data_IF_874585040880
#
_entry.id   IF_874585040880
#
_cell.length_a   1.000
_cell.length_b   1.000
_cell.length_c   1.000
_cell.angle_alpha   90.00
_cell.angle_beta   90.00
_cell.angle_gamma   90.00
#
_symmetry.space_group_name_H-M   'P 1'
#
loop_
_entity.id
_entity.type
_entity.pdbx_description
1 polymer ?
#
# COMPACT_ATOMS: atom_id res chain seq x y z
N UNK A 1 13.90 13.87 -10.62
CA UNK A 1 13.68 15.02 -9.85
C UNK A 1 14.14 14.30 -8.12
N UNK A 2 14.86 14.78 -7.26
CA UNK A 2 15.49 13.98 -6.08
C UNK A 2 14.95 14.77 -5.09
N UNK A 3 13.63 13.84 -4.22
CA UNK A 3 13.11 14.31 -3.35
C UNK A 3 14.46 14.60 -2.33
N UNK A 4 14.39 15.81 -1.79
CA UNK A 4 15.26 16.03 -0.26
C UNK A 4 14.40 16.44 0.30
N UNK A 5 14.30 15.21 1.20
CA UNK A 5 13.69 14.89 2.74
C UNK A 5 14.09 16.43 3.41
N UNK A 6 13.61 17.51 4.05
CA UNK A 6 14.06 18.49 5.01
C UNK A 6 14.03 17.84 6.52
N UNK A 7 15.45 18.72 7.00
CA UNK A 7 16.13 18.22 8.32
C UNK A 7 15.13 16.96 9.27
N UNK A 8 15.52 16.32 10.00
CA UNK A 8 14.73 15.58 10.59
C UNK A 8 14.68 16.30 12.46
N UNK A 9 13.69 17.33 12.40
CA UNK A 9 12.88 17.86 13.97
C UNK A 9 12.95 16.11 14.20
N UNK A 10 13.42 15.94 15.63
CA UNK A 10 13.23 14.37 16.32
C UNK A 10 11.64 13.92 16.27
N UNK A 11 11.43 13.16 15.57
CA UNK A 11 9.84 12.80 15.78
C UNK A 11 9.85 11.65 16.90
N UNK A 12 8.73 11.74 18.37
CA UNK A 12 8.92 11.54 19.41
C UNK A 12 8.83 9.64 18.98
N UNK A 13 10.12 9.21 19.17
CA UNK A 13 10.09 7.41 19.02
C UNK A 13 9.02 6.82 19.63
N UNK A 14 8.13 6.55 18.64
CA UNK A 14 6.96 5.74 19.44
C UNK A 14 7.43 4.19 20.20
N UNK A 15 8.44 4.47 20.84
CA UNK A 15 8.82 3.37 21.87
C UNK A 15 8.10 3.22 23.48
N UNK A 16 6.65 2.80 22.95
CA UNK A 16 5.82 2.01 23.69
C UNK A 16 4.58 1.12 22.71
N UNK A 17 4.93 -0.30 23.22
CA UNK A 17 3.79 -1.25 22.80
C UNK A 17 2.25 -0.77 23.26
N UNK A 18 1.98 0.95 23.07
CA UNK A 18 0.70 1.29 22.96
C UNK A 18 0.17 1.01 21.38
N UNK A 19 -1.14 1.38 21.11
CA UNK A 19 -1.97 0.90 19.80
C UNK A 19 -1.18 2.29 19.20
N UNK A 20 -1.28 2.11 17.83
CA UNK A 20 -0.71 3.06 17.18
C UNK A 20 -2.06 4.63 17.29
N UNK A 21 -2.93 4.16 17.25
CA UNK A 21 -4.09 4.47 17.34
C UNK A 21 -4.75 5.68 18.39
N UNK A 22 -4.09 5.19 19.73
CA UNK A 22 -4.28 5.17 21.09
C UNK A 22 -3.02 6.25 21.20
N UNK A 23 -1.42 6.19 20.67
CA UNK A 23 -1.10 6.94 20.97
C UNK A 23 -1.08 8.32 20.30
N UNK A 24 -1.31 8.48 19.29
CA UNK A 24 -2.21 9.63 18.22
C UNK A 24 -2.68 10.43 18.97
N UNK A 25 -4.02 10.31 19.56
CA UNK A 25 -4.78 10.44 20.27
C UNK A 25 -4.23 11.18 21.45
N UNK A 26 -3.60 10.37 22.10
CA UNK A 26 -3.08 10.87 23.53
C UNK A 26 -1.98 12.08 23.09
N UNK A 27 -1.54 11.78 22.05
CA UNK A 27 -0.23 13.10 22.05
C UNK A 27 -1.18 14.19 21.11
N UNK A 28 -2.17 14.25 20.72
CA UNK A 28 -3.55 15.45 20.33
C UNK A 28 -3.80 15.87 21.49
N UNK A 29 -3.90 15.14 22.55
CA UNK A 29 -4.83 15.49 23.84
C UNK A 29 -3.57 16.08 24.08
N UNK A 30 -2.78 15.79 24.13
CA UNK A 30 -1.32 16.41 25.08
C UNK A 30 -1.16 17.74 24.16
N UNK A 31 -1.01 18.08 22.71
CA UNK A 31 -0.84 19.59 21.85
C UNK A 31 -1.93 20.47 22.54
N UNK A 32 -3.61 19.97 22.63
CA UNK A 32 -4.65 20.67 22.95
C UNK A 32 -4.01 21.18 24.32
N UNK A 33 -3.37 20.46 25.42
CA UNK A 33 -3.79 20.85 26.96
C UNK A 33 -2.40 22.14 26.63
N UNK A 34 -1.21 21.78 26.50
CA UNK A 34 -0.26 22.89 26.24
C UNK A 34 -0.66 23.65 25.33
N UNK A 35 -1.22 23.72 24.29
CA UNK A 35 -2.16 25.53 24.08
C UNK A 35 -2.86 25.58 24.77
N UNK A 36 -3.47 25.17 25.54
CA UNK A 36 -4.38 25.82 26.83
C UNK A 36 -3.82 26.35 27.99
N UNK A 37 -2.17 25.93 28.31
CA UNK A 37 -1.23 26.57 28.99
C UNK A 37 -0.96 25.26 30.24
N UNK A 38 -1.58 24.30 29.94
CA UNK A 38 -1.66 23.33 31.33
C UNK A 38 -0.51 22.13 30.84
N UNK A 39 0.57 22.92 31.96
CA UNK A 39 1.78 21.76 31.66
C UNK A 39 1.19 20.27 32.81
N UNK A 40 1.60 19.45 32.23
CA UNK A 40 1.62 17.86 32.72
C UNK A 40 1.59 18.15 34.11
N UNK A 41 3.52 18.69 34.42
CA UNK A 41 3.95 18.89 35.63
C UNK A 41 3.59 19.69 36.22
N UNK A 42 2.06 20.51 36.41
CA UNK A 42 1.60 21.73 37.59
C UNK A 42 1.15 21.11 38.81
N UNK A 43 1.63 20.99 39.45
CA UNK A 43 0.81 20.67 41.07
C UNK A 43 -0.54 21.31 41.13
N UNK A 44 -1.07 22.51 40.78
CA UNK A 44 -2.36 23.11 40.74
C UNK A 44 -2.55 23.17 39.55
N UNK A 45 -3.97 21.96 38.62
CA UNK A 45 -4.58 22.33 37.64
C UNK A 45 -5.30 23.78 38.39
N UNK A 46 -5.20 24.57 36.81
CA UNK A 46 -6.03 25.79 37.01
C UNK A 46 -7.60 25.53 37.18
N UNK A 47 -8.06 26.79 38.35
CA UNK A 47 -9.57 26.36 38.44
C UNK A 47 -10.31 26.62 37.10
N UNK A 48 -9.77 27.11 35.91
CA UNK A 48 -10.50 27.29 35.00
C UNK A 48 -9.63 26.16 33.44
N UNK A 49 -9.60 25.17 34.04
CA UNK A 49 -8.40 24.14 33.12
C UNK A 49 -9.55 23.94 32.31
N UNK A 50 -10.48 23.41 32.53
CA UNK A 50 -11.56 23.05 31.63
C UNK A 50 -12.45 23.86 30.89
N UNK A 51 -12.79 25.18 31.06
CA UNK A 51 -12.93 25.76 30.08
C UNK A 51 -12.02 26.63 29.13
N UNK A 52 -10.66 26.50 29.49
CA UNK A 52 -9.21 26.84 28.46
C UNK A 52 -9.63 25.49 27.58
N UNK A 53 -9.41 24.48 28.01
CA UNK A 53 -9.40 22.96 27.05
C UNK A 53 -10.14 23.35 26.08
N UNK A 54 -11.83 23.70 26.49
CA UNK A 54 -13.06 23.75 25.48
C UNK A 54 -13.05 24.97 24.85
N UNK A 55 -12.41 26.00 25.28
CA UNK A 55 -12.58 27.42 24.35
C UNK A 55 -10.99 27.11 23.19
N UNK A 56 -10.41 26.19 23.11
CA UNK A 56 -9.13 25.76 22.49
C UNK A 56 -9.88 24.58 21.59
N UNK A 57 -10.73 23.46 22.30
CA UNK A 57 -11.11 22.87 21.40
C UNK A 57 -12.24 23.51 20.08
N UNK A 58 -13.30 24.37 20.67
CA UNK A 58 -14.01 24.99 19.95
C UNK A 58 -13.23 25.76 18.57
N UNK A 59 -11.85 26.43 18.88
CA UNK A 59 -11.35 26.91 17.81
C UNK A 59 -10.43 26.15 17.02
N UNK A 60 -10.42 25.59 17.55
CA UNK A 60 -9.99 24.02 16.44
C UNK A 60 -10.89 23.33 15.39
N UNK A 61 -12.04 22.54 16.60
CA UNK A 61 -12.74 22.15 15.95
C UNK A 61 -14.01 22.32 14.97
N UNK A 62 -13.56 23.95 14.78
CA UNK A 62 -14.80 24.71 14.27
C UNK A 62 -14.36 24.29 12.73
N UNK A 63 -13.62 24.10 12.63
CA UNK A 63 -13.22 23.97 10.51
C UNK A 63 -14.06 23.10 10.09
N UNK A 64 -14.57 23.68 9.07
CA UNK A 64 -15.66 22.93 8.32
C UNK A 64 -15.26 21.51 7.59
N UNK A 65 -16.20 20.81 7.71
CA UNK A 65 -15.70 19.46 7.25
C UNK A 65 -15.62 17.93 8.43
N UNK A 66 -15.59 18.53 9.22
CA UNK A 66 -15.40 17.36 10.50
C UNK A 66 -16.67 16.23 10.94
N UNK A 67 -16.74 15.44 11.14
CA UNK A 67 -17.96 14.91 11.70
C UNK A 67 -18.82 14.77 13.02
N UNK A 68 -19.86 14.98 13.12
CA UNK A 68 -19.88 15.43 14.15
C UNK A 68 -19.56 14.29 15.46
N UNK A 69 -20.15 13.13 15.43
CA UNK A 69 -19.40 12.40 16.16
C UNK A 69 -17.94 12.18 16.79
N UNK A 70 -16.88 12.42 15.30
CA UNK A 70 -15.85 12.49 15.32
C UNK A 70 -15.51 13.71 16.40
N UNK A 71 -15.90 15.12 16.33
CA UNK A 71 -15.70 15.92 17.32
C UNK A 71 -16.07 15.84 18.75
N UNK A 72 -17.50 14.98 18.72
CA UNK A 72 -18.15 14.92 19.98
C UNK A 72 -17.21 13.57 20.85
N UNK A 73 -16.52 12.92 20.05
CA UNK A 73 -15.27 11.66 20.82
C UNK A 73 -14.14 12.60 21.13
N UNK A 74 -13.48 13.24 20.31
CA UNK A 74 -12.11 14.16 20.53
C UNK A 74 -12.91 15.07 21.77
N UNK A 75 -13.85 15.76 21.90
CA UNK A 75 -14.27 16.55 23.14
C UNK A 75 -14.16 15.65 24.46
N UNK A 76 -15.10 14.65 24.33
CA UNK A 76 -15.29 13.66 25.51
C UNK A 76 -14.07 13.30 25.74
N UNK A 77 -13.25 12.76 25.26
CA UNK A 77 -11.80 12.39 25.14
C UNK A 77 -10.71 13.23 26.10
N UNK A 78 -10.60 14.75 25.60
CA UNK A 78 -9.96 16.01 26.35
C UNK A 78 -10.37 16.01 27.34
N UNK A 79 -11.79 15.85 27.53
CA UNK A 79 -12.51 15.89 28.96
C UNK A 79 -12.51 14.91 30.33
N UNK A 80 -12.33 13.71 29.70
CA UNK A 80 -12.56 12.34 30.20
C UNK A 80 -10.88 12.10 30.95
N UNK A 81 -9.88 12.73 29.99
CA UNK A 81 -8.36 12.80 30.43
C UNK A 81 -7.98 13.93 31.45
N UNK A 82 -8.90 15.14 31.68
CA UNK A 82 -8.70 15.80 32.50
C UNK A 82 -9.59 15.86 33.82
N UNK A 83 -10.65 15.11 33.77
CA UNK A 83 -10.88 13.94 35.08
C UNK A 83 -10.23 13.20 35.46
N UNK A 84 -9.70 12.75 35.00
CA UNK A 84 -8.31 11.05 35.07
C UNK A 84 -9.68 10.00 35.15
N UNK A 85 -10.59 10.00 34.17
CA UNK A 85 -11.74 8.87 33.82
C UNK A 85 -11.36 7.65 32.57
N UNK A 86 -10.69 6.65 33.66
CA UNK A 86 -9.93 5.50 32.67
C UNK A 86 -11.26 4.95 31.78
N UNK A 87 -12.13 4.35 32.45
CA UNK A 87 -13.23 3.37 31.87
C UNK A 87 -13.61 4.45 30.67
N UNK A 88 -14.00 5.33 30.14
CA UNK A 88 -14.45 6.54 29.36
C UNK A 88 -13.57 6.29 28.17
N UNK A 89 -12.38 6.57 28.93
CA UNK A 89 -11.23 6.73 27.93
C UNK A 89 -10.74 5.51 27.10
N UNK A 90 -10.94 4.60 27.93
CA UNK A 90 -10.77 3.05 27.59
C UNK A 90 -11.98 2.76 26.45
N UNK A 91 -12.85 3.02 26.03
CA UNK A 91 -14.40 3.05 25.38
C UNK A 91 -14.11 4.18 24.41
N UNK A 92 -13.35 5.36 24.64
CA UNK A 92 -13.28 6.24 23.01
C UNK A 92 -12.37 5.50 22.42
N UNK A 93 -11.06 4.91 22.78
CA UNK A 93 -9.87 4.27 22.55
C UNK A 93 -10.66 3.15 21.37
N UNK A 94 -11.28 2.25 22.06
CA UNK A 94 -11.93 1.20 21.07
C UNK A 94 -13.02 1.73 20.21
N UNK A 95 -13.61 2.62 19.95
CA UNK A 95 -14.08 3.31 19.00
C UNK A 95 -13.32 3.90 18.13
N UNK A 96 -11.97 4.87 18.17
CA UNK A 96 -11.03 5.30 17.27
C UNK A 96 -10.44 4.13 16.82
N UNK A 97 -10.41 3.00 16.86
CA UNK A 97 -9.81 2.02 16.87
C UNK A 97 -11.33 1.70 15.66
N UNK A 98 -12.13 1.61 15.73
CA UNK A 98 -13.17 1.62 14.54
C UNK A 98 -14.24 0.00 15.41
N UNK A 99 -13.88 -0.19 16.66
CA UNK A 99 -15.02 -1.32 17.31
C UNK A 99 -16.56 -1.18 17.09
N UNK A 100 -16.85 -2.49 16.14
CA UNK A 100 -18.54 -2.30 16.14
C UNK A 100 -19.68 -2.10 17.40
N UNK A 101 -18.95 -1.02 18.22
CA UNK A 101 -20.39 -1.11 19.56
C UNK A 101 -20.13 0.72 19.73
N UNK A 102 -21.84 0.75 19.75
CA UNK A 102 -22.27 1.81 20.08
C UNK A 102 -21.67 2.30 21.37
N UNK A 103 -20.84 3.28 21.79
CA UNK A 103 -20.56 3.96 23.01
C UNK A 103 -21.15 4.97 23.28
N UNK A 104 -21.51 5.08 24.94
CA UNK A 104 -22.48 6.25 25.32
C UNK A 104 -21.61 6.56 26.11
N UNK A 105 -21.33 8.31 26.23
CA UNK A 105 -20.54 9.38 26.70
C UNK A 105 -21.40 10.11 27.51
N UNK A 106 -20.78 10.10 28.43
CA UNK A 106 -21.49 11.53 29.58
C UNK A 106 -21.55 12.66 28.80
N UNK A 107 -23.23 13.24 28.89
CA UNK A 107 -23.33 14.41 28.10
C UNK A 107 -22.45 16.08 29.20
N UNK A 108 -22.27 15.22 29.97
CA UNK A 108 -21.04 16.26 31.26
C UNK A 108 -20.14 16.88 30.41
N UNK A 109 -19.47 15.91 29.72
CA UNK A 109 -18.40 16.07 29.13
C UNK A 109 -18.05 16.79 27.64
N UNK A 110 -19.43 17.02 26.94
CA UNK A 110 -19.67 17.81 25.96
C UNK A 110 -20.49 19.39 26.05
N UNK A 111 -20.57 19.74 27.10
CA UNK A 111 -21.33 21.25 27.77
C UNK A 111 -20.22 21.99 27.68
N UNK A 112 -20.15 23.21 27.73
CA UNK A 112 -19.05 24.26 28.05
C UNK A 112 -19.00 24.16 29.80
N UNK A 113 -18.41 23.79 30.59
CA UNK A 113 -18.16 24.00 31.86
C UNK A 113 -18.44 25.88 32.24
N UNK A 114 -19.62 25.56 32.98
CA UNK A 114 -20.02 26.93 33.17
C UNK A 114 -20.14 26.73 34.74
N UNK A 115 -19.38 27.42 35.92
CA UNK A 115 -18.67 28.00 36.61
C UNK A 115 -20.07 27.79 37.61
N UNK A 116 -21.55 27.33 37.73
CA UNK A 116 -22.33 27.80 38.34
C UNK A 116 -23.33 26.55 38.38
N UNK A 117 -23.19 25.77 37.66
CA UNK A 117 -24.21 24.58 37.50
C UNK A 117 -23.50 23.42 37.83
N UNK A 118 -23.61 22.57 38.70
CA UNK A 118 -23.22 21.16 38.41
C UNK A 118 -24.62 20.33 38.41
N UNK A 119 -25.46 20.53 37.39
CA UNK A 119 -26.64 19.78 37.32
C UNK A 119 -26.18 18.48 36.75
N UNK A 120 -25.93 17.27 37.27
CA UNK A 120 -25.33 16.02 36.92
C UNK A 120 -26.80 15.53 36.12
N UNK A 121 -26.53 15.62 35.14
CA UNK A 121 -27.94 15.62 33.85
C UNK A 121 -27.13 13.95 33.61
N UNK A 122 -28.18 13.06 34.37
CA UNK A 122 -27.63 11.63 33.63
C UNK A 122 -28.34 11.21 32.28
N UNK A 123 -27.87 11.93 31.55
CA UNK A 123 -28.44 12.03 29.81
C UNK A 123 -27.00 11.60 29.31
N UNK A 124 -27.14 10.59 28.54
CA UNK A 124 -25.09 9.98 28.13
C UNK A 124 -25.82 10.50 26.46
N UNK A 125 -24.69 10.72 25.75
CA UNK A 125 -24.67 10.92 23.58
C UNK A 125 -24.17 9.31 23.40
N UNK A 126 -24.77 9.12 22.51
CA UNK A 126 -24.33 8.05 21.79
C UNK A 126 -23.50 8.07 20.84
N UNK A 127 -22.38 7.40 20.27
CA UNK A 127 -21.93 7.72 19.28
C UNK A 127 -21.56 6.33 18.79
N UNK A 128 -22.21 6.61 17.39
CA UNK A 128 -22.48 5.26 16.26
C UNK A 128 -21.06 4.87 16.13
N UNK A 129 -20.46 3.88 15.79
CA UNK A 129 -19.63 2.78 15.41
C UNK A 129 -19.32 3.76 13.78
N UNK A 130 -18.07 3.83 13.02
CA UNK A 130 -17.65 3.98 12.52
C UNK A 130 -18.18 2.86 11.60
N UNK A 131 -18.80 2.86 10.67
CA UNK A 131 -19.19 2.17 9.33
C UNK A 131 -19.17 2.16 8.19
N UNK A 132 -19.66 1.65 6.95
CA UNK A 132 -19.78 2.05 5.37
C UNK A 132 -20.14 3.24 4.83
N UNK A 133 -21.35 4.03 5.86
CA UNK A 133 -21.55 5.39 5.63
C UNK A 133 -20.79 6.58 5.90
N UNK A 134 -19.45 6.26 7.26
CA UNK A 134 -19.17 7.41 7.46
C UNK A 134 -17.73 7.11 7.59
N UNK A 135 -17.58 6.10 6.99
CA UNK A 135 -15.77 5.70 6.69
C UNK A 135 -14.89 7.13 6.30
N UNK A 136 -15.46 7.67 5.22
CA UNK A 136 -14.78 8.46 4.03
C UNK A 136 -14.84 9.77 4.96
N UNK A 137 -16.02 10.19 5.80
CA UNK A 137 -15.86 11.46 6.67
C UNK A 137 -15.10 10.94 7.83
N UNK A 138 -14.71 9.78 8.38
CA UNK A 138 -13.58 8.79 9.33
C UNK A 138 -12.46 9.17 8.89
N UNK A 139 -12.15 8.86 7.19
CA UNK A 139 -10.70 9.06 7.45
C UNK A 139 -10.43 10.56 7.27
N UNK A 140 -11.52 10.93 6.72
CA UNK A 140 -11.09 12.61 6.54
C UNK A 140 -10.31 13.45 8.00
N UNK A 141 -11.49 12.87 8.57
CA UNK A 141 -11.17 13.38 9.94
C UNK A 141 -10.34 12.82 11.00
N UNK A 142 -9.40 11.53 10.68
CA UNK A 142 -8.19 11.33 10.80
C UNK A 142 -7.23 11.94 10.01
N UNK A 143 -7.13 12.02 9.00
CA UNK A 143 -6.00 12.54 8.03
C UNK A 143 -5.93 14.42 9.11
N UNK A 144 -6.97 14.97 9.50
CA UNK A 144 -7.03 16.25 9.83
C UNK A 144 -6.31 16.55 11.36
N UNK A 145 -6.64 15.21 12.42
CA UNK A 145 -6.15 14.31 13.16
C UNK A 145 -4.32 14.22 12.97
N UNK A 146 -4.03 14.01 12.33
CA UNK A 146 -2.58 13.78 11.80
C UNK A 146 -1.90 15.05 11.80
N UNK A 147 -2.66 15.53 10.85
CA UNK A 147 -1.89 17.06 10.75
C UNK A 147 -1.72 17.84 12.05
N UNK A 148 -3.19 17.68 12.60
CA UNK A 148 -2.83 18.42 14.16
C UNK A 148 -2.23 18.15 15.38
N UNK A 149 -1.30 16.78 14.91
CA UNK A 149 -0.20 16.19 15.88
C UNK A 149 1.07 16.92 15.31
N UNK A 150 1.26 17.30 13.86
CA UNK A 150 2.31 17.84 13.55
C UNK A 150 2.96 16.90 12.29
N UNK A 151 1.92 15.92 12.05
CA UNK A 151 2.68 14.80 10.92
C UNK A 151 2.11 15.47 9.50
N UNK A 152 3.21 15.23 8.33
CA UNK A 152 2.64 15.70 7.11
C UNK A 152 1.32 15.14 6.28
N UNK A 153 1.07 13.93 6.72
CA UNK A 153 0.25 13.11 6.24
C UNK A 153 0.09 11.71 6.39
N UNK A 154 -0.87 11.17 6.06
CA UNK A 154 -1.14 9.05 6.17
C UNK A 154 -0.29 9.40 4.46
N UNK A 155 0.46 8.10 4.58
CA UNK A 155 0.59 6.88 3.37
C UNK A 155 -0.45 5.80 3.78
N UNK A 156 -1.30 5.47 2.80
CA UNK A 156 -2.26 4.30 2.73
C UNK A 156 -1.47 3.49 2.05
N UNK A 157 -1.12 1.97 2.27
CA UNK A 157 -0.60 1.03 1.00
C UNK A 157 -1.80 -0.11 1.42
N UNK A 158 -2.76 0.05 0.08
CA UNK A 158 -2.69 -1.75 -0.10
C UNK A 158 -2.15 -2.77 -0.78
N UNK A 159 -2.09 -3.41 -0.14
CA UNK A 159 -1.74 -4.89 -1.01
C UNK A 159 -3.14 -5.56 -1.49
N UNK A 160 -2.31 -6.14 -2.49
CA UNK A 160 -3.10 -7.28 -3.09
C UNK A 160 -4.12 -6.66 -3.97
N UNK A 161 -4.18 -5.84 -4.45
CA UNK A 161 -5.64 -4.36 -4.96
C UNK A 161 -6.65 -5.50 -6.39
N UNK A 162 -5.64 -7.01 -6.64
CA UNK A 162 -6.85 -7.72 -7.69
C UNK A 162 -7.77 -8.72 -7.12
N UNK A 163 -7.34 -8.33 -5.59
CA UNK A 163 -8.62 -9.27 -4.91
C UNK A 163 -10.30 -8.71 -5.36
N UNK A 164 -10.12 -7.62 -5.64
CA UNK A 164 -11.13 -6.91 -6.12
C UNK A 164 -11.93 -7.09 -6.89
N UNK A 165 -10.62 -8.28 -8.14
CA UNK A 165 -11.47 -8.43 -9.56
C UNK A 165 -12.09 -9.68 -8.78
N UNK A 166 -11.71 -10.92 -7.33
CA UNK A 166 -12.38 -11.85 -7.44
C UNK A 166 -13.37 -12.12 -6.93
N UNK A 167 -14.06 -11.05 -6.49
CA UNK A 167 -15.17 -10.82 -6.02
C UNK A 167 -16.68 -11.06 -6.87
N UNK A 168 -17.51 -12.33 -6.50
CA UNK A 168 -18.23 -12.73 -7.65
C UNK A 168 -19.13 -11.93 -8.14
N UNK A 169 -19.64 -10.66 -7.60
CA UNK A 169 -20.95 -9.85 -8.37
C UNK A 169 -20.35 -8.61 -9.01
N UNK A 170 -20.56 -8.63 -10.06
CA UNK A 170 -20.22 -7.53 -10.89
C UNK A 170 -20.12 -6.12 -10.35
N UNK A 171 -21.72 -5.63 -9.65
CA UNK A 171 -21.97 -4.53 -8.95
C UNK A 171 -20.94 -4.59 -8.12
N UNK A 172 -20.50 -5.30 -7.41
CA UNK A 172 -19.61 -5.39 -5.84
C UNK A 172 -18.37 -5.04 -6.57
N UNK A 173 -17.77 -5.14 -7.75
CA UNK A 173 -16.56 -5.20 -8.14
C UNK A 173 -16.73 -3.52 -8.70
N UNK A 174 -17.71 -3.15 -9.31
CA UNK A 174 -17.95 -1.89 -9.64
C UNK A 174 -17.68 -0.60 -8.54
N UNK A 175 -18.51 -0.94 -7.47
CA UNK A 175 -18.67 0.36 -6.56
C UNK A 175 -17.23 -0.22 -5.61
N UNK A 176 -16.50 -0.69 -5.20
CA UNK A 176 -15.46 -0.95 -4.94
C UNK A 176 -13.99 0.00 -6.40
N UNK A 177 -14.02 -0.26 -7.39
CA UNK A 177 -13.38 0.65 -8.08
C UNK A 177 -13.58 2.43 -7.90
N UNK A 178 -15.10 2.62 -7.91
CA UNK A 178 -15.54 3.68 -7.51
C UNK A 178 -15.47 4.54 -6.77
N UNK A 179 -15.44 3.56 -5.35
CA UNK A 179 -14.55 4.17 -4.02
C UNK A 179 -13.15 4.19 -4.41
N UNK A 180 -12.31 3.35 -4.52
CA UNK A 180 -10.99 3.82 -5.03
C UNK A 180 -10.42 4.79 -5.96
N UNK A 181 -11.53 5.16 -7.00
CA UNK A 181 -11.61 6.51 -7.48
C UNK A 181 -11.92 7.25 -6.98
N UNK A 182 -12.64 7.41 -6.11
CA UNK A 182 -13.14 8.88 -5.35
C UNK A 182 -11.55 8.83 -4.18
N UNK A 183 -11.24 7.51 -3.50
CA UNK A 183 -10.12 8.30 -2.36
C UNK A 183 -8.88 8.96 -3.43
N UNK A 184 -8.87 8.58 -4.47
CA UNK A 184 -7.75 8.73 -5.53
C UNK A 184 -7.95 10.40 -5.80
N UNK A 185 -9.44 10.53 -6.31
CA UNK A 185 -9.24 11.79 -6.76
C UNK A 185 -9.72 12.87 -5.17
N UNK A 186 -9.74 12.21 -3.94
CA UNK A 186 -9.85 13.38 -2.93
C UNK A 186 -8.47 13.23 -2.60
N UNK A 187 -7.94 12.29 -2.74
CA UNK A 187 -6.43 12.56 -1.96
C UNK A 187 -5.02 13.69 -3.11
N UNK A 188 -5.91 13.39 -3.92
CA UNK A 188 -5.10 15.05 -5.36
C UNK A 188 -5.87 16.40 -4.91
N UNK A 189 -7.11 16.17 -4.27
CA UNK A 189 -7.77 17.32 -3.80
C UNK A 189 -7.19 17.67 -2.29
N UNK A 190 -8.37 19.33 -1.98
CA UNK A 190 -8.48 19.87 -0.95
C UNK A 190 -8.96 18.86 0.05
N UNK A 191 -10.15 18.21 0.15
CA UNK A 191 -10.63 17.48 0.70
C UNK A 191 -9.59 16.32 1.62
N UNK A 192 -8.25 15.83 1.11
CA UNK A 192 -7.74 14.76 1.69
C UNK A 192 -6.45 14.77 1.47
N UNK A 193 -6.38 16.46 1.38
CA UNK A 193 -4.78 16.95 1.51
C UNK A 193 -3.87 16.14 2.59
N UNK A 194 -2.53 15.55 2.24
CA UNK A 194 -1.71 14.98 3.04
C UNK A 194 -2.09 13.47 3.06
N UNK A 195 -2.85 12.61 1.99
CA UNK A 195 -3.11 11.43 2.24
C UNK A 195 -2.29 10.96 0.80
N UNK A 196 -1.74 9.70 1.06
CA UNK A 196 -0.73 9.75 -0.31
C UNK A 196 -1.69 7.88 -0.57
N UNK A 197 -1.68 7.36 -1.25
CA UNK A 197 -1.82 5.86 -1.52
C UNK A 197 -1.16 5.27 -2.25
N UNK A 198 -0.47 4.32 -2.24
CA UNK A 198 0.56 3.51 -2.83
C UNK A 198 -1.03 2.01 -3.04
N UNK A 199 -1.11 1.93 -4.09
CA UNK A 199 -1.57 0.15 -5.08
C UNK A 199 -0.28 -0.47 -5.11
N UNK A 200 -0.45 -2.19 -4.51
CA UNK A 200 0.01 -3.14 -4.91
C UNK A 200 -0.42 -3.83 -5.86
N UNK A 201 -0.32 -3.76 -7.26
CA UNK A 201 -1.51 -3.88 -8.74
C UNK A 201 -0.39 -5.07 -9.52
N UNK A 202 -0.62 -5.76 -10.34
CA UNK A 202 0.16 -6.66 -11.06
C UNK A 202 0.08 -5.88 -12.64
N UNK A 203 1.17 -5.99 -13.70
CA UNK A 203 1.25 -5.73 -14.78
C UNK A 203 -0.29 -6.08 -15.25
N UNK A 204 -0.70 -7.26 -15.54
CA UNK A 204 -2.23 -7.75 -15.98
C UNK A 204 -3.49 -6.63 -15.00
N UNK A 205 -3.35 -6.11 -13.98
CA UNK A 205 -4.50 -5.27 -14.19
C UNK A 205 -4.51 -3.89 -14.77
N UNK A 206 -3.16 -3.51 -15.45
CA UNK A 206 -3.42 -2.50 -16.34
C UNK A 206 -3.64 -2.51 -17.68
N UNK A 207 -3.33 -4.32 -18.18
CA UNK A 207 -4.10 -4.56 -19.41
C UNK A 207 -5.18 -4.81 -19.80
N UNK A 208 -5.04 -6.15 -18.66
CA UNK A 208 -6.69 -6.61 -18.92
C UNK A 208 -7.92 -5.52 -18.67
N UNK A 209 -9.16 -5.72 -19.78
CA UNK A 209 -9.99 -4.73 -19.89
C UNK A 209 -10.82 -5.05 -18.72
N UNK A 210 -10.97 -6.09 -18.02
CA UNK A 210 -11.78 -6.11 -16.77
C UNK A 210 -10.99 -5.80 -15.65
N UNK A 211 -10.18 -4.91 -15.00
CA UNK A 211 -9.60 -4.51 -14.62
C UNK A 211 -9.35 -2.61 -14.51
N UNK A 212 -8.18 -2.18 -14.60
CA UNK A 212 -8.45 -0.56 -14.97
C UNK A 212 -8.73 0.02 -15.92
N UNK A 213 -8.51 -0.71 -17.17
CA UNK A 213 -9.28 -0.53 -18.44
C UNK A 213 -10.45 0.00 -18.48
N UNK A 214 -11.25 -0.81 -17.40
CA UNK A 214 -12.69 -1.43 -17.57
C UNK A 214 -13.42 0.36 -16.73
N UNK A 215 -12.47 0.83 -15.98
CA UNK A 215 -12.70 1.91 -15.14
C UNK A 215 -11.60 3.36 -15.73
N UNK A 216 -11.93 4.06 -16.80
CA UNK A 216 -10.73 5.26 -17.88
C UNK A 216 -10.78 6.39 -16.71
N UNK A 217 -11.93 6.60 -15.73
CA UNK A 217 -11.54 7.76 -14.72
C UNK A 217 -9.93 7.49 -13.58
N UNK A 218 -10.52 5.84 -13.50
CA UNK A 218 -9.49 5.36 -12.74
C UNK A 218 -7.78 5.11 -13.56
N UNK A 219 -8.21 4.93 -14.16
CA UNK A 219 -7.01 4.74 -15.10
C UNK A 219 -6.11 6.11 -15.68
N UNK A 220 -6.73 6.86 -15.69
CA UNK A 220 -6.27 8.51 -15.72
C UNK A 220 -5.09 9.39 -14.50
N UNK A 221 -5.64 8.45 -13.26
CA UNK A 221 -4.66 9.41 -12.11
C UNK A 221 -4.44 7.99 -11.09
N UNK A 222 -4.11 6.78 -11.86
CA UNK A 222 -3.29 5.74 -11.15
C UNK A 222 -2.16 5.77 -12.02
N UNK A 223 -0.98 6.07 -11.49
CA UNK A 223 0.23 6.04 -12.44
C UNK A 223 1.82 4.99 -11.79
N UNK A 224 2.51 3.94 -12.62
CA UNK A 224 3.40 3.06 -12.10
C UNK A 224 4.12 4.07 -11.57
N UNK A 225 4.67 3.61 -10.57
CA UNK A 225 5.90 3.78 -9.59
C UNK A 225 7.25 3.31 -10.04
N UNK A 226 7.74 4.00 -10.96
CA UNK A 226 9.43 3.30 -11.31
C UNK A 226 8.74 2.88 -12.86
N UNK A 227 9.64 3.53 -13.66
CA UNK A 227 10.03 3.07 -14.86
C UNK A 227 11.16 1.69 -16.03
N UNK A 228 11.48 1.15 -14.45
CA UNK A 228 12.31 0.23 -14.77
C UNK A 228 11.54 -1.63 -14.37
N UNK A 229 12.43 -2.21 -15.05
CA UNK A 229 12.08 -3.68 -14.69
C UNK A 229 12.16 -4.16 -13.21
N UNK A 230 11.27 -4.29 -12.58
CA UNK A 230 11.46 -4.58 -11.28
C UNK A 230 11.40 -6.16 -11.06
N UNK A 231 13.16 -6.24 -10.67
CA UNK A 231 13.65 -7.12 -10.42
C UNK A 231 13.51 -8.10 -9.13
N UNK A 232 12.20 -7.24 -7.85
CA UNK A 232 12.30 -7.64 -6.91
C UNK A 232 10.35 -8.17 -7.33
N UNK A 233 10.25 -8.53 -8.22
CA UNK A 233 8.61 -8.58 -8.29
C UNK A 233 8.17 -9.82 -9.27
N UNK A 234 7.15 -10.28 -8.48
CA UNK A 234 6.94 -12.08 -8.43
C UNK A 234 7.26 -12.32 -10.19
N UNK A 235 6.73 -11.42 -11.40
CA UNK A 235 6.57 -11.52 -12.52
C UNK A 235 7.91 -10.88 -13.13
N UNK A 236 8.73 -11.26 -13.81
CA UNK A 236 9.56 -10.76 -14.53
C UNK A 236 9.40 -10.25 -16.03
N UNK A 237 8.73 -9.21 -16.83
CA UNK A 237 8.99 -9.25 -18.22
C UNK A 237 9.92 -9.35 -19.08
N UNK A 238 10.35 -10.69 -19.54
CA UNK A 238 11.04 -11.04 -20.37
C UNK A 238 11.71 -10.90 -21.73
N UNK A 239 10.38 -9.71 -22.11
CA UNK A 239 10.07 -9.73 -23.59
C UNK A 239 10.84 -7.83 -23.39
N UNK A 240 10.56 -6.77 -22.56
CA UNK A 240 11.01 -5.91 -21.82
C UNK A 240 12.70 -6.20 -21.26
N UNK A 241 13.07 -7.22 -20.84
CA UNK A 241 14.78 -7.22 -20.67
C UNK A 241 15.30 -7.10 -21.39
N UNK A 242 16.45 -5.82 -21.58
CA UNK A 242 16.75 -5.69 -22.58
C UNK A 242 18.79 -6.47 -22.09
N UNK A 243 18.17 -8.02 -22.12
CA UNK A 243 19.70 -8.62 -22.01
C UNK A 243 20.55 -8.55 -23.54
N UNK A 244 21.89 -8.12 -22.81
CA UNK A 244 23.46 -7.89 -23.80
C UNK A 244 23.59 -9.61 -24.49
N UNK A 245 24.88 -9.43 -25.24
CA UNK A 245 24.72 -10.77 -25.62
C UNK A 245 25.74 -11.55 -24.69
N UNK A 246 26.19 -11.24 -24.15
CA UNK A 246 27.24 -11.53 -22.80
C UNK A 246 26.05 -12.36 -21.86
N UNK A 247 24.90 -11.50 -21.60
CA UNK A 247 24.37 -12.25 -20.07
C UNK A 247 23.14 -13.27 -21.09
N UNK A 248 23.28 -13.50 -22.44
CA UNK A 248 22.30 -14.15 -23.31
C UNK A 248 23.03 -15.88 -23.70
N UNK A 249 24.84 -15.20 -23.54
CA UNK A 249 25.51 -16.07 -23.60
C UNK A 249 25.90 -16.94 -22.12
N UNK A 250 25.45 -16.38 -20.83
CA UNK A 250 25.17 -17.13 -19.75
C UNK A 250 24.43 -17.66 -19.58
N UNK A 251 23.24 -17.30 -20.32
CA UNK A 251 22.11 -18.52 -20.34
C UNK A 251 22.25 -19.37 -20.70
N UNK A 252 22.56 -19.28 -22.19
CA UNK A 252 22.57 -20.72 -22.96
C UNK A 252 23.81 -21.63 -22.32
N UNK A 253 25.12 -21.60 -21.60
CA UNK A 253 25.75 -21.98 -20.62
C UNK A 253 25.00 -22.43 -19.36
N UNK A 254 24.20 -21.87 -19.06
CA UNK A 254 23.50 -22.65 -17.76
C UNK A 254 22.71 -23.92 -18.62
N UNK A 255 22.00 -23.63 -19.46
CA UNK A 255 21.11 -24.32 -20.03
C UNK A 255 22.04 -25.87 -20.56
N UNK A 256 22.88 -25.25 -21.11
CA UNK A 256 23.97 -26.63 -21.32
C UNK A 256 24.24 -27.42 -20.24
N UNK A 257 24.66 -26.64 -18.33
CA UNK A 257 25.00 -27.09 -17.34
C UNK A 257 23.72 -27.94 -16.85
N UNK A 258 22.68 -27.50 -17.19
CA UNK A 258 21.87 -28.26 -16.56
C UNK A 258 21.14 -28.98 -17.54
N UNK A 259 20.98 -29.34 -18.53
CA UNK A 259 21.16 -30.47 -19.33
C UNK A 259 22.55 -31.67 -19.67
N UNK A 260 23.61 -31.55 -18.85
CA UNK A 260 24.50 -31.75 -18.55
C UNK A 260 24.33 -32.71 -17.16
N UNK A 261 23.93 -31.97 -15.92
CA UNK A 261 23.41 -32.66 -15.08
C UNK A 261 22.40 -33.99 -15.11
N UNK A 262 21.42 -33.76 -16.28
CA UNK A 262 19.65 -34.06 -16.08
C UNK A 262 20.94 -35.55 -17.02
N UNK A 263 21.58 -35.54 -18.03
CA UNK A 263 21.70 -36.52 -19.23
C UNK A 263 22.71 -36.73 -19.28
N UNK A 264 24.00 -36.35 -18.44
CA UNK A 264 25.75 -36.80 -18.95
C UNK A 264 26.36 -35.94 -19.83
N UNK A 265 27.84 -35.99 -19.62
CA UNK A 265 28.33 -34.73 -20.09
C UNK A 265 28.35 -34.76 -21.84
N UNK A 266 28.55 -36.44 -22.54
CA UNK A 266 28.35 -36.64 -23.28
C UNK A 266 27.55 -36.17 -24.35
N UNK A 267 26.15 -35.66 -23.88
CA UNK A 267 24.79 -35.08 -24.56
C UNK A 267 25.81 -33.76 -24.89
N UNK A 268 26.38 -33.12 -24.45
CA UNK A 268 26.93 -31.66 -24.32
C UNK A 268 28.18 -30.88 -24.92
N UNK A 269 28.67 -32.17 -25.00
CA UNK A 269 30.32 -32.20 -25.48
C UNK A 269 30.91 -31.47 -26.73
N UNK A 270 29.67 -31.74 -27.88
CA UNK A 270 29.83 -30.98 -28.92
C UNK A 270 29.08 -29.42 -29.05
N UNK A 271 28.92 -28.91 -27.39
CA UNK A 271 28.72 -27.53 -27.76
C UNK A 271 29.74 -27.06 -27.14
N UNK A 272 30.31 -26.60 -28.32
CA UNK A 272 31.47 -25.39 -28.02
C UNK A 272 31.11 -24.06 -27.44
N UNK A 273 31.67 -23.12 -27.64
CA UNK A 273 31.58 -21.34 -27.46
C UNK A 273 31.20 -20.78 -28.52
N UNK A 274 31.48 -21.07 -29.28
CA UNK A 274 31.50 -20.61 -31.00
C UNK A 274 30.14 -21.49 -31.74
N UNK A 275 29.52 -22.40 -31.07
CA UNK A 275 28.12 -22.94 -31.04
C UNK A 275 26.96 -21.97 -30.52
N UNK A 276 27.56 -21.64 -28.95
CA UNK A 276 26.40 -20.88 -28.33
C UNK A 276 26.68 -19.71 -29.11
N UNK A 277 27.92 -18.92 -29.51
CA UNK A 277 27.62 -17.65 -29.69
C UNK A 277 27.50 -17.50 -31.29
N UNK A 278 26.93 -18.72 -32.23
CA UNK A 278 26.33 -18.05 -33.35
C UNK A 278 24.94 -18.94 -32.91
N UNK A 279 24.59 -19.20 -32.36
CA UNK A 279 22.74 -19.52 -32.05
C UNK A 279 22.07 -17.52 -31.27
N UNK A 280 23.45 -17.48 -30.25
CA UNK A 280 22.77 -16.15 -29.62
C UNK A 280 22.85 -14.86 -31.14
N UNK A 281 23.89 -14.95 -31.65
CA UNK A 281 23.56 -14.21 -32.71
C UNK A 281 22.34 -13.92 -33.58
N UNK A 282 22.06 -15.51 -33.65
CA UNK A 282 20.94 -15.62 -34.77
C UNK A 282 19.34 -15.37 -34.39
N UNK A 283 19.78 -15.64 -33.05
CA UNK A 283 18.25 -15.02 -32.00
C UNK A 283 18.02 -13.51 -31.40
N UNK A 284 19.49 -13.08 -31.66
CA UNK A 284 19.26 -11.49 -31.59
C UNK A 284 18.77 -10.98 -33.04
N UNK A 285 18.77 -11.42 -33.87
CA UNK A 285 19.29 -11.03 -35.14
C UNK A 285 17.42 -10.87 -35.83
N UNK A 286 16.86 -12.69 -35.22
CA UNK A 286 15.73 -12.54 -35.41
C UNK A 286 14.64 -11.69 -34.87
N UNK A 287 13.78 -11.47 -35.81
CA UNK A 287 12.80 -9.97 -35.87
C UNK A 287 11.19 -10.21 -35.27
N UNK A 288 11.49 -11.95 -34.82
CA UNK A 288 9.84 -12.58 -34.34
C UNK A 288 9.48 -11.51 -32.85
N UNK A 289 8.37 -11.75 -32.49
CA UNK A 289 7.74 -11.12 -31.25
C UNK A 289 7.92 -11.97 -30.27
N UNK A 290 8.13 -12.53 -30.17
CA UNK A 290 8.59 -14.10 -29.08
C UNK A 290 9.84 -13.38 -28.32
N UNK A 291 9.62 -12.99 -27.02
CA UNK A 291 10.43 -12.76 -25.83
C UNK A 291 11.98 -13.50 -26.62
N UNK A 292 13.08 -12.56 -26.58
CA UNK A 292 14.27 -12.81 -27.03
C UNK A 292 14.92 -14.37 -26.15
N UNK A 293 14.93 -13.93 -24.93
CA UNK A 293 15.28 -15.36 -24.34
C UNK A 293 14.53 -16.37 -23.90
N UNK A 294 13.69 -16.28 -24.34
CA UNK A 294 12.43 -17.83 -24.24
C UNK A 294 12.86 -18.66 -25.67
N UNK A 295 12.93 -17.96 -26.66
CA UNK A 295 13.33 -18.39 -28.15
C UNK A 295 14.62 -18.85 -28.31
N UNK A 296 15.76 -18.07 -27.47
CA UNK A 296 17.07 -18.82 -26.95
C UNK A 296 16.72 -20.16 -26.53
N UNK A 297 16.29 -20.48 -25.08
CA UNK A 297 16.25 -21.47 -24.42
C UNK A 297 15.67 -22.29 -24.86
N UNK A 298 14.50 -22.31 -26.25
CA UNK A 298 14.06 -23.49 -26.79
C UNK A 298 14.70 -23.96 -27.39
N UNK A 299 15.53 -22.93 -28.86
CA UNK A 299 16.21 -23.55 -29.32
C UNK A 299 17.21 -24.44 -28.85
N UNK A 300 17.89 -23.63 -28.10
CA UNK A 300 18.82 -24.64 -27.38
C UNK A 300 18.83 -25.88 -26.67
N UNK A 301 17.39 -26.54 -26.56
CA UNK A 301 17.05 -27.57 -25.94
C UNK A 301 15.97 -28.11 -27.06
N UNK A 302 15.84 -27.77 -28.01
CA UNK A 302 15.45 -28.37 -29.33
C UNK A 302 16.97 -29.18 -29.42
N UNK A 303 18.06 -28.40 -30.12
CA UNK A 303 18.88 -29.07 -30.19
C UNK A 303 20.00 -29.96 -29.82
N UNK A 304 20.21 -29.56 -28.20
CA UNK A 304 20.33 -30.51 -27.56
C UNK A 304 19.46 -31.82 -27.25
N UNK A 305 18.12 -31.75 -27.40
CA UNK A 305 17.37 -32.83 -27.38
C UNK A 305 17.86 -34.09 -29.13
N UNK A 306 17.54 -33.23 -30.07
CA UNK A 306 17.71 -34.01 -31.33
C UNK A 306 19.00 -34.59 -31.34
N UNK A 307 19.67 -33.88 -31.24
CA UNK A 307 21.50 -34.29 -30.94
C UNK A 307 21.23 -35.91 -30.55
N UNK A 308 21.03 -36.31 -29.23
CA UNK A 308 20.90 -37.40 -28.17
C UNK A 308 20.09 -38.05 -28.75
N UNK A 309 18.84 -37.89 -29.28
CA UNK A 309 17.72 -38.87 -30.23
C UNK A 309 18.52 -39.54 -31.11
N UNK A 310 19.20 -38.61 -31.80
CA UNK A 310 20.50 -39.65 -32.92
C UNK A 310 21.36 -40.24 -32.18
N UNK A 311 22.02 -40.15 -31.31
CA UNK A 311 22.91 -41.19 -30.26
C UNK A 311 22.21 -41.98 -29.72
N UNK A 312 20.90 -42.28 -29.85
CA UNK A 312 19.93 -43.25 -29.01
C UNK A 312 19.46 -44.72 -30.23
N UNK A 313 19.40 -43.95 -31.34
CA UNK A 313 19.06 -44.94 -32.61
C UNK A 313 20.42 -45.08 -33.71
N UNK A 314 21.05 -46.29 -33.27
CA UNK A 314 22.29 -46.89 -33.70
C UNK A 314 21.64 -47.78 -35.02
N UNK A 315 21.38 -47.27 -35.96
CA UNK A 315 21.26 -48.14 -37.18
C UNK A 315 22.59 -47.22 -38.24
N UNK A 316 23.93 -48.90 -38.34
CA UNK A 316 24.38 -48.21 -39.02
C UNK A 316 24.86 -48.35 -40.60
N UNK A 317 23.59 -47.69 -41.41
CA UNK A 317 23.02 -47.81 -42.50
C UNK A 317 22.48 -46.66 -42.94
N UNK A 318 22.72 -44.90 -43.31
CA UNK A 318 21.95 -44.70 -44.20
C UNK A 318 22.93 -43.40 -43.91
N UNK A 319 23.36 -43.22 -45.59
CA UNK A 319 24.16 -42.01 -45.87
C UNK A 319 23.20 -41.32 -46.29
N UNK A 320 24.04 -39.79 -46.51
CA UNK A 320 23.35 -38.71 -47.76
C UNK A 320 22.53 -38.15 -46.91
N UNK A 321 22.96 -36.83 -46.80
CA UNK A 321 22.49 -35.27 -47.48
C UNK A 321 20.84 -34.86 -46.82
N UNK A 322 20.96 -33.77 -45.57
CA UNK A 322 19.72 -32.63 -45.66
C UNK A 322 20.73 -31.46 -45.81
N UNK A 323 20.47 -30.91 -46.65
CA UNK A 323 20.86 -29.31 -47.43
C UNK A 323 20.66 -28.23 -46.08
N UNK A 324 21.55 -27.70 -46.07
CA UNK A 324 21.30 -25.98 -45.55
C UNK A 324 20.48 -25.33 -46.79
N UNK A 325 19.15 -24.99 -46.63
CA UNK A 325 17.98 -24.52 -47.39
C UNK A 325 17.83 -22.98 -46.44
N UNK A 326 17.98 -22.22 -47.41
CA UNK A 326 18.05 -20.49 -46.88
C UNK A 326 16.61 -19.43 -46.26
#
# INVERSE_FOLDING_TARGET
MKLRFPHSEQFPELEDRSDPMVTLVETWVSVVKNSAGIRAQALRRPVDAASRIYQELQKRLFKPGLPSNFKEALIALAMADLKSDIDTKNLLYGWFKGEDRKIQVPEDYLRQPDGLRNVVSGKSRVLRPIGRGTARSALGALLWLIKQVGCSGLVLCIDEIEELAKLRLQNRRDQALQALREHVDNAGGDDFGGLCLYLAATPEMFENPAYFPRYEALQTRIQQVGKGINWRGPVVDLEKTPLEETEMKGIAKKIVDAYQIAYGEAATEWVTDSVIGSLVLEVLENRERTGKPRLLARKMVEMLHEKRSFEGEGDPNSGQEILVDA
#
